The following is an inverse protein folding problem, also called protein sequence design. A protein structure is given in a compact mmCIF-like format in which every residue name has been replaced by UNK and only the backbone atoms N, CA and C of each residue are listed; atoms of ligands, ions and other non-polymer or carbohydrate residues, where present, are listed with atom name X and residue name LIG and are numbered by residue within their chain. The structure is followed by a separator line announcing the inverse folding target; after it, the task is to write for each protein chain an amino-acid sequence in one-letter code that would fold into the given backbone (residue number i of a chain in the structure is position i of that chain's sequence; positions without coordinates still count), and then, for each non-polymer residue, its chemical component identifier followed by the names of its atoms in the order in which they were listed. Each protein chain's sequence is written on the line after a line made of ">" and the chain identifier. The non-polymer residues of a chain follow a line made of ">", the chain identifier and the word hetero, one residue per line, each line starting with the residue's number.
data_IF_886113164761
#
_entry.id   IF_886113164761
#
_cell.length_a   1.000
_cell.length_b   1.000
_cell.length_c   1.000
_cell.angle_alpha   90.00
_cell.angle_beta   90.00
_cell.angle_gamma   90.00
#
_symmetry.space_group_name_H-M   'P 1'
#
loop_
_entity.id
_entity.type
_entity.pdbx_description
1 polymer ?
#
# COMPACT_ATOMS: atom_id res chain seq x y z
N UNK A 1 -7.95 -8.46 -11.03
CA UNK A 1 -8.93 -9.37 -9.99
C UNK A 1 -9.70 -8.36 -9.31
N UNK A 2 -11.05 -8.79 -8.43
CA UNK A 2 -11.36 -8.11 -7.50
C UNK A 2 -11.00 -8.37 -6.14
N UNK A 3 -10.82 -7.52 -5.09
CA UNK A 3 -10.48 -8.03 -3.53
C UNK A 3 -12.11 -7.62 -2.58
N UNK A 4 -12.16 -8.50 -1.89
CA UNK A 4 -13.48 -8.40 -0.56
C UNK A 4 -12.90 -9.29 0.49
N UNK A 5 -12.82 -8.53 1.75
CA UNK A 5 -11.93 -8.85 2.61
C UNK A 5 -11.38 -7.85 3.76
N UNK A 6 -10.51 -7.97 4.64
CA UNK A 6 -9.75 -7.29 5.53
C UNK A 6 -8.13 -6.68 5.33
N UNK A 7 -8.18 -5.60 5.09
CA UNK A 7 -6.64 -4.78 5.20
C UNK A 7 -5.98 -4.31 6.22
N UNK A 8 -4.94 -4.82 6.51
CA UNK A 8 -4.24 -3.52 7.82
C UNK A 8 -3.24 -3.14 7.96
N UNK A 9 -3.02 -1.71 8.08
CA UNK A 9 -2.49 -0.85 8.21
C UNK A 9 -1.45 -0.30 9.67
N UNK A 10 -0.62 -0.15 9.52
CA UNK A 10 0.39 -0.03 10.89
C UNK A 10 0.62 1.32 10.42
N UNK A 11 0.45 2.26 11.50
CA UNK A 11 0.98 3.57 11.22
C UNK A 11 1.46 4.41 12.21
N UNK A 12 2.17 5.46 12.39
CA UNK A 12 2.61 6.16 13.83
C UNK A 12 1.33 6.55 14.27
N UNK A 13 1.53 6.46 15.59
CA UNK A 13 -0.07 6.91 16.58
C UNK A 13 -0.49 8.64 15.92
N UNK A 14 0.71 9.59 15.61
CA UNK A 14 0.08 10.98 15.69
C UNK A 14 -0.84 11.19 14.63
N UNK A 15 -0.61 10.03 13.37
CA UNK A 15 -1.55 10.25 12.49
C UNK A 15 -2.76 9.03 12.75
N UNK A 16 -3.51 8.73 13.81
CA UNK A 16 -4.67 7.82 14.10
C UNK A 16 -5.84 9.05 13.84
N UNK A 17 -6.06 9.71 13.76
CA UNK A 17 -6.85 11.02 13.82
C UNK A 17 -7.25 10.95 11.95
N UNK A 18 -6.25 10.43 11.28
CA UNK A 18 -6.52 10.06 9.95
C UNK A 18 -6.21 8.80 9.13
N UNK A 19 -7.25 8.09 9.64
CA UNK A 19 -6.41 6.29 8.99
C UNK A 19 -6.36 6.04 7.63
N UNK A 20 -8.02 6.63 7.35
CA UNK A 20 -7.51 6.62 5.44
C UNK A 20 -6.61 7.60 4.78
N UNK A 21 -6.23 8.65 5.60
CA UNK A 21 -5.25 9.60 4.45
C UNK A 21 -4.21 8.67 3.83
N UNK A 22 -3.78 9.34 2.30
CA UNK A 22 -2.82 8.84 1.48
C UNK A 22 -2.10 10.24 1.70
N UNK A 23 -1.80 10.80 2.65
CA UNK A 23 -0.81 12.46 2.56
C UNK A 23 0.67 11.81 2.69
N UNK A 24 0.75 10.98 3.54
CA UNK A 24 1.82 10.53 3.60
C UNK A 24 2.62 10.05 2.52
N UNK A 25 2.10 8.75 1.91
CA UNK A 25 2.58 8.74 0.65
C UNK A 25 2.69 9.58 -0.37
N UNK A 26 1.79 10.15 -0.76
CA UNK A 26 1.79 11.65 -1.72
C UNK A 26 2.72 12.68 -1.21
N UNK A 27 3.40 12.88 0.22
CA UNK A 27 4.47 14.15 -0.06
C UNK A 27 5.46 13.24 0.05
N UNK A 28 5.68 12.33 0.10
CA UNK A 28 6.99 11.72 0.04
C UNK A 28 7.35 10.62 -1.09
N UNK A 29 6.63 10.25 -1.61
CA UNK A 29 6.26 9.09 -2.53
C UNK A 29 6.39 7.94 -2.24
N UNK A 30 6.63 6.68 -2.92
CA UNK A 30 6.55 5.60 -2.17
C UNK A 30 7.03 4.27 -3.47
N UNK A 31 7.14 3.33 -3.13
CA UNK A 31 7.57 2.38 -3.97
C UNK A 31 6.36 2.66 -5.42
N UNK A 32 5.13 2.65 -5.34
CA UNK A 32 3.65 2.37 -5.88
C UNK A 32 3.26 3.83 -5.92
N UNK A 33 3.83 4.76 -5.75
CA UNK A 33 3.32 5.96 -6.21
C UNK A 33 4.18 7.24 -6.76
N UNK A 34 4.16 8.28 -7.20
CA UNK A 34 4.94 9.17 -7.07
C UNK A 34 4.64 10.61 -6.17
N UNK A 35 5.72 11.31 -5.98
CA UNK A 35 4.97 12.26 -5.13
C UNK A 35 4.01 13.52 -5.61
N UNK A 36 3.02 13.51 -4.43
CA UNK A 36 1.62 14.42 -5.27
C UNK A 36 1.30 12.78 -5.28
N UNK A 37 1.26 11.75 -5.40
CA UNK A 37 -0.07 10.85 -5.37
C UNK A 37 -0.19 10.21 -4.19
N UNK A 38 -1.28 10.48 -3.96
CA UNK A 38 -1.92 9.27 -2.75
C UNK A 38 -1.79 8.16 -2.90
N UNK A 39 -1.48 7.78 -2.01
CA UNK A 39 -1.93 6.11 -1.96
C UNK A 39 -1.65 5.29 -0.53
N UNK A 40 -2.92 4.23 -0.33
CA UNK A 40 -2.80 3.70 1.01
C UNK A 40 -2.03 2.46 0.58
N UNK A 41 -0.97 2.03 1.23
CA UNK A 41 -0.22 1.33 1.73
C UNK A 41 -0.78 0.19 2.74
N UNK A 42 -1.43 -1.00 2.51
CA UNK A 42 -2.07 -2.29 3.51
C UNK A 42 -1.51 -3.32 3.26
N UNK A 43 -1.97 -4.66 4.03
CA UNK A 43 -1.53 -5.52 4.08
C UNK A 43 -2.53 -6.45 3.80
N UNK A 44 -2.58 -7.67 3.66
CA UNK A 44 -3.61 -8.89 3.80
C UNK A 44 -3.64 -9.68 5.28
N UNK A 45 -2.67 -9.40 6.00
CA UNK A 45 -2.46 -9.64 7.30
C UNK A 45 -1.72 -8.96 8.50
N UNK A 46 -2.31 -9.02 9.93
CA UNK A 46 -2.03 -8.14 10.42
C UNK A 46 -0.31 -7.78 11.17
N UNK A 47 0.18 -8.96 10.84
CA UNK A 47 1.35 -9.26 11.62
C UNK A 47 2.52 -9.05 9.73
N UNK A 48 2.14 -8.75 8.83
CA UNK A 48 2.64 -8.35 7.72
C UNK A 48 2.65 -7.08 7.88
N UNK A 49 1.73 -6.24 8.30
CA UNK A 49 1.59 -4.69 8.16
C UNK A 49 2.51 -4.27 9.44
N UNK A 50 3.02 -5.14 10.91
CA UNK A 50 3.87 -4.66 11.76
C UNK A 50 4.89 -4.84 11.14
N UNK A 51 5.07 -5.68 10.48
CA UNK A 51 6.92 -6.34 9.48
C UNK A 51 7.15 -4.99 8.56
N UNK A 52 6.00 -4.65 7.74
CA UNK A 52 6.31 -3.59 6.79
C UNK A 52 6.69 -2.02 7.80
N UNK A 53 5.87 -1.87 9.09
CA UNK A 53 5.90 -0.77 9.96
C UNK A 53 8.08 -0.96 10.53
N UNK A 54 8.07 -1.85 10.39
CA UNK A 54 9.42 -2.36 11.34
C UNK A 54 10.70 -2.72 10.00
N UNK A 55 10.56 -1.40 9.08
CA UNK A 55 11.73 -2.06 7.85
C UNK A 55 13.07 -1.61 8.75
N UNK A 56 13.51 -0.64 9.86
CA UNK A 56 14.37 -0.32 10.41
C UNK A 56 14.58 -0.11 12.00
N UNK A 57 15.52 -0.79 12.10
CA UNK A 57 15.60 -0.66 13.75
C UNK A 57 14.48 -1.63 14.84
N UNK A 58 14.26 -0.96 15.72
CA UNK A 58 13.39 -1.36 16.92
C UNK A 58 12.04 -0.99 16.25
N UNK A 59 10.67 -1.69 16.12
CA UNK A 59 9.51 -1.45 16.57
C UNK A 59 9.24 -0.07 17.51
N UNK A 60 8.22 0.80 16.56
CA UNK A 60 8.44 2.03 17.56
C UNK A 60 6.84 1.75 18.02
N UNK A 61 6.32 2.34 18.76
CA UNK A 61 4.83 2.99 18.86
C UNK A 61 4.76 3.36 18.10
N UNK A 62 3.03 1.93 17.50
CA UNK A 62 2.42 1.88 16.16
C UNK A 62 0.79 1.45 16.38
N UNK A 63 -0.11 2.07 15.48
CA UNK A 63 -1.10 1.83 15.98
C UNK A 63 -1.38 1.04 14.48
N UNK A 64 -1.89 -0.42 14.68
CA UNK A 64 -2.32 -1.08 13.96
C UNK A 64 -3.92 -1.25 13.90
N UNK A 65 -4.72 -0.89 12.55
CA UNK A 65 -5.86 -0.63 12.52
C UNK A 65 -5.97 -1.71 10.62
N UNK A 66 -7.26 -2.34 11.27
CA UNK A 66 -8.06 -2.78 10.34
C UNK A 66 -9.34 -1.78 9.15
N UNK A 67 -9.40 -2.82 8.13
CA UNK A 67 -10.54 -1.79 7.33
C UNK A 67 -11.16 -3.19 6.88
N UNK A 68 -12.21 -2.80 6.35
CA UNK A 68 -13.33 -3.59 5.14
C UNK A 68 -13.08 -3.31 4.18
N UNK A 69 -12.89 -3.91 3.05
CA UNK A 69 -12.38 -3.38 1.68
C UNK A 69 -13.30 -4.35 1.14
N UNK A 70 -13.85 -3.43 -0.11
CA UNK A 70 -14.74 -4.17 -1.43
C UNK A 70 -14.36 -3.40 -2.24
N UNK A 71 -12.95 -3.68 -3.21
CA UNK A 71 -12.38 -3.11 -4.21
C UNK A 71 -11.42 -3.86 -5.32
N UNK A 72 -11.78 -3.10 -6.42
CA UNK A 72 -11.14 -3.98 -7.66
C UNK A 72 -11.53 -2.72 -8.84
N UNK A 73 -11.12 -2.84 -9.90
CA UNK A 73 -10.13 -3.45 -10.92
C UNK A 73 -8.73 -3.61 -10.06
N UNK A 74 -7.98 -4.47 -9.46
CA UNK A 74 -6.87 -4.52 -8.87
C UNK A 74 -5.84 -5.29 -10.06
N UNK A 75 -4.66 -4.75 -10.00
CA UNK A 75 -3.68 -4.92 -10.55
C UNK A 75 -3.08 -6.12 -10.02
N UNK A 76 -2.93 -7.78 -10.34
CA UNK A 76 -2.18 -8.46 -10.10
C UNK A 76 -1.00 -9.10 -10.25
N UNK A 77 -0.13 -8.21 -9.41
CA UNK A 77 1.51 -8.51 -9.40
C UNK A 77 2.28 -9.41 -9.15
N UNK A 78 1.75 -10.46 -8.94
CA UNK A 78 2.02 -11.82 -8.97
C UNK A 78 2.29 -12.39 -10.41
N UNK A 79 1.50 -12.24 -10.88
CA UNK A 79 0.72 -12.42 -12.55
C UNK A 79 1.81 -12.09 -13.66
N UNK A 80 2.37 -12.42 -14.25
CA UNK A 80 3.48 -12.08 -15.14
C UNK A 80 2.47 -11.84 -17.08
N UNK A 81 1.30 -12.34 -16.97
CA UNK A 81 0.93 -11.89 -18.27
C UNK A 81 0.02 -10.77 -17.86
N UNK A 82 -0.57 -10.20 -16.69
CA UNK A 82 -1.18 -8.97 -16.32
C UNK A 82 0.36 -7.93 -16.15
N UNK A 83 1.45 -8.44 -15.88
CA UNK A 83 2.15 -6.88 -15.71
C UNK A 83 2.93 -7.14 -17.10
N UNK A 84 2.86 -7.62 -17.95
CA UNK A 84 3.31 -7.64 -19.25
C UNK A 84 3.09 -6.47 -20.35
N UNK A 85 1.92 -6.46 -20.16
CA UNK A 85 1.45 -4.68 -21.21
C UNK A 85 2.45 -3.75 -20.36
N UNK A 86 2.55 -3.35 -19.41
CA UNK A 86 3.50 -2.32 -18.21
C UNK A 86 4.79 -3.01 -18.45
N UNK A 87 5.59 -3.86 -19.01
CA UNK A 87 6.77 -3.92 -19.32
C UNK A 87 7.39 -4.49 -17.87
N UNK A 88 6.58 -5.48 -17.31
CA UNK A 88 7.08 -5.53 -15.90
C UNK A 88 7.23 -7.18 -15.69
N UNK A 89 7.97 -7.66 -14.71
CA UNK A 89 7.89 -8.89 -14.17
C UNK A 89 8.00 -8.62 -12.95
N UNK A 90 7.23 -9.99 -12.23
CA UNK A 90 7.04 -10.15 -10.44
C UNK A 90 8.27 -9.33 -9.86
N UNK A 91 9.45 -10.18 -10.26
CA UNK A 91 10.70 -9.46 -9.81
C UNK A 91 11.29 -8.18 -9.22
N UNK A 92 10.80 -7.32 -10.28
CA UNK A 92 10.92 -6.64 -10.62
C UNK A 92 10.29 -5.62 -9.89
N UNK A 93 9.27 -5.71 -9.30
CA UNK A 93 8.41 -5.15 -8.73
C UNK A 93 9.50 -4.72 -6.78
N UNK A 94 10.28 -5.69 -7.02
CA UNK A 94 10.92 -6.14 -5.51
C UNK A 94 12.15 -4.91 -5.60
N UNK A 95 12.71 -4.85 -6.62
CA UNK A 95 13.66 -3.39 -6.90
C UNK A 95 14.18 -2.83 -5.04
N UNK A 96 14.86 -3.05 -4.24
CA UNK A 96 15.55 -2.00 -3.37
C UNK A 96 16.00 -0.46 -4.14
N UNK A 97 16.13 -0.43 -5.09
CA UNK A 97 16.99 0.39 -5.18
C UNK A 97 15.98 1.71 -5.64
N UNK A 98 14.18 1.54 -5.60
CA UNK A 98 13.18 2.78 -6.37
C UNK A 98 13.89 3.88 -5.34
N UNK A 99 14.31 3.79 -3.99
CA UNK A 99 14.10 4.90 -3.37
C UNK A 99 15.42 5.94 -3.61
N UNK A 100 16.58 5.49 -3.86
CA UNK A 100 17.68 6.10 -4.08
C UNK A 100 17.54 6.70 -6.10
N UNK A 101 16.56 5.46 -6.48
CA UNK A 101 16.16 6.19 -7.83
C UNK A 101 15.48 7.45 -7.51
N UNK A 102 14.50 7.49 -7.06
CA UNK A 102 13.78 8.25 -6.39
C UNK A 102 14.32 9.98 -6.19
N UNK A 103 15.02 9.75 -4.93
CA UNK A 103 16.70 10.59 -4.82
C UNK A 103 16.93 11.77 -5.29
N UNK A 104 17.33 10.68 -6.60
CA UNK A 104 18.48 11.00 -7.11
C UNK A 104 17.44 11.66 -8.34
N UNK A 105 16.46 11.73 -8.60
CA UNK A 105 15.32 12.24 -9.46
C UNK A 105 15.31 11.74 -10.83
N UNK A 106 15.47 10.35 -10.73
CA UNK A 106 15.84 8.98 -11.95
C UNK A 106 14.64 8.54 -12.04
N UNK A 107 14.01 7.79 -13.38
CA UNK A 107 12.22 6.89 -12.95
C UNK A 107 12.58 6.06 -12.16
N UNK A 108 11.61 5.93 -11.59
CA UNK A 108 10.97 4.32 -10.82
C UNK A 108 10.37 3.45 -11.40
N UNK A 109 10.42 2.53 -11.77
CA UNK A 109 9.71 1.46 -12.99
C UNK A 109 8.08 1.50 -12.69
N UNK A 110 8.11 1.01 -10.96
CA UNK A 110 6.92 0.88 -10.22
C UNK A 110 6.23 1.78 -10.18
N UNK A 111 6.74 3.10 -10.28
CA UNK A 111 6.00 4.30 -10.55
C UNK A 111 5.39 4.64 -11.38
N UNK A 112 6.25 4.65 -12.41
CA UNK A 112 5.67 4.48 -13.86
C UNK A 112 4.09 3.40 -14.25
N UNK A 113 4.32 2.35 -13.73
CA UNK A 113 3.51 1.26 -13.77
C UNK A 113 2.38 1.71 -12.93
N UNK A 114 2.58 2.17 -12.16
CA UNK A 114 1.42 2.83 -11.05
C UNK A 114 0.35 3.75 -11.98
N UNK A 115 1.11 4.39 -12.72
CA UNK A 115 0.62 5.99 -13.50
C UNK A 115 0.19 5.09 -14.30
N UNK A 116 0.74 4.68 -15.04
CA UNK A 116 -0.42 3.55 -16.28
C UNK A 116 -1.43 2.51 -15.89
N UNK A 117 -1.25 1.97 -14.85
CA UNK A 117 -2.35 1.34 -14.57
C UNK A 117 -3.67 1.83 -13.67
N UNK A 118 -3.17 3.16 -13.34
CA UNK A 118 -4.05 4.07 -13.01
C UNK A 118 -5.28 4.36 -13.99
N UNK A 119 -4.11 4.56 -15.43
CA UNK A 119 -4.74 5.43 -16.92
C UNK A 119 -5.74 4.34 -17.38
N UNK A 120 -5.12 2.96 -17.22
CA UNK A 120 -5.73 2.32 -17.72
C UNK A 120 -7.36 1.78 -16.81
N UNK A 121 -7.56 2.86 -15.64
CA UNK A 121 -8.39 2.27 -14.14
C UNK A 121 -8.69 1.27 -13.69
N UNK A 122 -7.28 0.72 -13.18
CA UNK A 122 -6.84 0.29 -12.00
C UNK A 122 -6.93 0.91 -10.94
N UNK A 123 -7.56 0.69 -10.00
CA UNK A 123 -7.57 1.02 -8.62
C UNK A 123 -6.60 1.23 -6.94
N UNK A 124 -5.63 -0.11 -7.47
CA UNK A 124 -4.71 -0.52 -6.75
C UNK A 124 -3.73 -2.02 -7.32
N UNK A 125 -2.63 -2.07 -6.38
CA UNK A 125 -2.16 -3.21 -6.67
C UNK A 125 -1.56 -4.11 -5.46
N UNK A 126 -2.21 -5.45 -5.90
CA UNK A 126 -1.89 -6.86 -5.05
C UNK A 126 -0.05 -7.10 -5.46
N UNK A 127 0.81 -6.95 -4.40
CA UNK A 127 1.70 -7.53 -4.45
C UNK A 127 2.21 -8.44 -2.98
N UNK A 128 3.84 -8.57 -3.47
CA UNK A 128 4.36 -9.65 -2.49
C UNK A 128 5.09 -8.66 -1.29
N UNK A 129 5.14 -9.08 0.17
CA UNK A 129 5.39 -8.29 0.83
C UNK A 129 7.04 -8.12 0.67
N UNK A 130 7.45 -6.89 0.89
CA UNK A 130 9.26 -6.97 0.80
C UNK A 130 9.78 -6.80 2.11
N UNK A 131 9.07 -6.54 3.00
CA UNK A 131 9.27 -6.67 4.72
C UNK A 131 10.31 -7.75 4.72
N UNK A 132 11.41 -7.69 5.72
CA UNK A 132 12.76 -8.36 5.98
C UNK A 132 11.81 -9.54 6.98
N UNK A 133 11.68 -11.18 6.90
CA UNK A 133 11.23 -12.01 7.30
C UNK A 133 9.99 -12.40 7.15
N UNK A 134 8.89 -11.51 6.14
CA UNK A 134 7.48 -12.01 5.74
C UNK A 134 7.70 -12.85 5.09
N UNK A 135 6.64 -13.83 5.23
CA UNK A 135 6.28 -15.46 5.06
C UNK A 135 6.37 -14.81 2.98
N UNK A 136 6.42 -16.07 2.55
CA UNK A 136 6.52 -16.24 0.97
C UNK A 136 5.09 -15.92 0.40
N UNK A 137 4.28 -16.10 0.81
CA UNK A 137 2.54 -15.72 0.96
C UNK A 137 2.19 -14.68 1.50
N UNK A 138 2.80 -13.45 2.22
CA UNK A 138 2.68 -12.28 2.74
C UNK A 138 2.27 -11.18 1.29
N UNK A 139 1.19 -10.68 1.51
CA UNK A 139 0.85 -9.89 0.43
C UNK A 139 0.47 -8.44 0.88
N UNK A 140 0.78 -7.74 0.16
CA UNK A 140 0.29 -6.24 0.47
C UNK A 140 -0.54 -5.47 -1.09
N UNK A 141 -1.38 -4.51 -0.92
CA UNK A 141 -2.33 -4.05 -1.38
C UNK A 141 -2.28 -2.65 -1.45
N UNK A 142 -1.63 -1.94 -2.26
CA UNK A 142 -1.59 -0.72 -2.09
C UNK A 142 -2.74 -0.01 -3.45
N UNK A 143 -3.06 0.67 -3.15
CA UNK A 143 -4.53 1.75 -3.26
C UNK A 143 -3.87 2.84 -3.96
N UNK A 144 -4.62 3.21 -5.12
CA UNK A 144 -4.36 4.52 -5.27
C UNK A 144 -5.87 5.49 -5.45
N UNK A 145 -6.90 4.90 -5.42
CA UNK A 145 -8.01 5.38 -5.66
C UNK A 145 -8.81 3.94 -4.27
N UNK A 146 -9.66 4.56 -2.98
CA UNK A 146 -10.26 4.00 -2.54
C UNK A 146 -11.20 4.24 -2.08
N UNK A 147 -12.04 5.69 -1.91
CA UNK A 147 -13.13 6.06 -1.26
C UNK A 147 -14.28 5.44 -1.91
N UNK A 148 -14.89 5.35 -0.85
CA UNK A 148 -16.17 4.71 -0.42
C UNK A 148 -16.09 3.04 -1.09
N UNK A 149 -14.82 2.58 -1.04
CA UNK A 149 -14.40 1.32 -0.95
C UNK A 149 -13.88 0.52 -0.08
N UNK A 150 -13.04 1.36 1.20
CA UNK A 150 -12.30 0.85 2.25
C UNK A 150 -13.11 1.62 3.21
N UNK A 151 -13.51 1.15 4.57
CA UNK A 151 -13.97 1.38 5.42
C UNK A 151 -13.10 0.86 6.60
N UNK A 152 -12.69 1.95 7.55
CA UNK A 152 -12.36 1.89 8.88
C UNK A 152 -12.99 0.60 10.10
N UNK A 153 -12.19 0.08 9.97
CA UNK A 153 -13.43 -0.95 11.56
C UNK A 153 -13.06 -0.09 12.87
N UNK A 154 -13.67 0.58 13.49
CA UNK A 154 -13.77 1.07 14.37
C UNK A 154 -14.80 1.23 15.30
N UNK A 155 -15.63 -0.02 15.86
CA UNK A 155 -16.88 -0.06 16.24
C UNK A 155 -17.28 0.66 17.23
N UNK A 156 -15.88 0.84 17.89
CA UNK A 156 -16.39 1.14 19.73
C UNK A 156 -15.81 2.71 19.48
N UNK A 157 -15.25 3.21 18.39
CA UNK A 157 -15.05 4.91 18.55
C UNK A 157 -13.36 5.08 19.17
N UNK A 158 -12.22 3.37 19.22
CA UNK A 158 -11.27 4.01 19.64
C UNK A 158 -10.29 4.70 19.42
N UNK A 159 -10.61 5.22 18.21
CA UNK A 159 -9.78 6.09 17.64
C UNK A 159 -10.45 7.79 18.25
N UNK A 160 -11.60 7.59 18.53
CA UNK A 160 -12.46 8.97 18.91
C UNK A 160 -12.71 9.90 17.29
N UNK A 161 -13.00 9.64 16.48
CA UNK A 161 -12.92 9.99 15.47
C UNK A 161 -14.46 10.64 14.87
N UNK A 162 -15.67 10.12 15.88
CA UNK A 162 -17.12 10.47 15.43
C UNK A 162 -17.49 11.81 15.59
N UNK A 163 -17.70 12.54 15.57
CA UNK A 163 -18.81 13.43 16.02
C UNK A 163 -19.49 12.90 17.24
N UNK A 164 -19.87 13.92 18.77
CA UNK A 164 -20.56 13.93 19.92
C UNK A 164 -21.23 14.10 19.93
#
# INVERSE_FOLDING_TARGET
>A
MHFTGLLYRAHNPVWSREPLSGEGAARFGGRFNRMRRAALYTSLAPETALREANQVGTLQPTTLVAYRADIGPLLDGRDTAVLQPFGMAPAELGDPSWRDRMLSGKPVPTQDLAEAAIAQGYVGIVVPSYARGAPADALNLVLWEWEGRVTLVDDDDRLGLRAP
#
